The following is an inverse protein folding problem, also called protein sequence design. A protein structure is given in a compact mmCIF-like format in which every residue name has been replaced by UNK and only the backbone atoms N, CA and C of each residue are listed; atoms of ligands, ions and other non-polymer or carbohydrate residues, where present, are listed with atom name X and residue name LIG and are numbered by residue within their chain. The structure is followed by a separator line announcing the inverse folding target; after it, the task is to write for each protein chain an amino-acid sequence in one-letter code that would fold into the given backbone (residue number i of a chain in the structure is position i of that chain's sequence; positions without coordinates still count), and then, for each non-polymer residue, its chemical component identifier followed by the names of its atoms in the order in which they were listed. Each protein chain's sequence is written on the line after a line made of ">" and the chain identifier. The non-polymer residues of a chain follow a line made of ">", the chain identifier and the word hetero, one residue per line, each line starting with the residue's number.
data_IF_856667512320
#
_entry.id   IF_856667512320
#
_cell.length_a   1.000
_cell.length_b   1.000
_cell.length_c   1.000
_cell.angle_alpha   90.00
_cell.angle_beta   90.00
_cell.angle_gamma   90.00
#
_symmetry.space_group_name_H-M   'P 1'
#
loop_
_entity.id
_entity.type
_entity.pdbx_description
1 polymer ?
#
# COMPACT_ATOMS: atom_id res chain seq x y z
N UNK A 1 -12.98 13.68 22.33
CA UNK A 1 -12.04 14.33 23.43
C UNK A 1 -11.50 16.15 22.75
N UNK A 2 -12.04 15.98 21.60
CA UNK A 2 -11.42 17.29 20.80
C UNK A 2 -12.56 18.63 21.34
N UNK A 3 -13.67 18.42 21.05
CA UNK A 3 -14.66 19.48 21.84
C UNK A 3 -14.39 19.85 23.04
N UNK A 4 -13.57 18.83 24.11
CA UNK A 4 -13.39 19.44 25.62
C UNK A 4 -11.89 20.11 25.37
N UNK A 5 -11.39 20.37 24.27
CA UNK A 5 -9.74 21.01 24.26
C UNK A 5 -10.15 22.30 23.74
N UNK A 6 -11.62 22.35 22.86
CA UNK A 6 -12.11 23.84 22.34
C UNK A 6 -12.73 24.07 23.54
N UNK A 7 -13.45 23.68 24.07
CA UNK A 7 -13.69 24.46 25.18
C UNK A 7 -13.00 25.50 26.63
N UNK A 8 -12.03 24.44 26.78
CA UNK A 8 -10.56 24.80 27.92
C UNK A 8 -9.79 25.63 26.82
N UNK A 9 -9.75 26.30 25.59
CA UNK A 9 -9.11 27.12 24.69
C UNK A 9 -9.93 28.23 24.86
N UNK A 10 -11.54 28.33 24.60
CA UNK A 10 -11.90 29.37 24.73
C UNK A 10 -12.52 30.11 25.84
N UNK A 11 -12.05 29.09 27.16
CA UNK A 11 -11.91 29.56 28.38
C UNK A 11 -10.74 30.62 28.72
N UNK A 12 -9.67 29.70 28.34
CA UNK A 12 -8.04 30.48 27.86
C UNK A 12 -8.17 31.99 27.59
N UNK A 13 -8.52 31.79 26.37
CA UNK A 13 -9.30 33.37 25.18
C UNK A 13 -10.20 33.88 25.60
N UNK A 14 -10.75 33.92 27.16
CA UNK A 14 -12.10 34.23 27.69
C UNK A 14 -13.21 34.61 26.65
N UNK A 15 -13.46 33.91 25.61
CA UNK A 15 -14.68 34.02 24.83
C UNK A 15 -15.61 32.69 25.21
N UNK A 16 -16.83 33.00 25.13
CA UNK A 16 -17.89 31.92 24.79
C UNK A 16 -17.87 30.54 23.86
N UNK A 17 -17.66 29.42 24.26
CA UNK A 17 -17.73 28.51 23.56
C UNK A 17 -18.89 28.38 22.87
N UNK A 18 -19.56 27.73 21.62
CA UNK A 18 -20.46 27.74 20.94
C UNK A 18 -20.99 25.86 21.47
N UNK A 19 -22.03 25.56 21.49
CA UNK A 19 -23.06 24.33 21.87
C UNK A 19 -22.23 22.85 20.69
N UNK A 20 -21.83 21.98 21.58
CA UNK A 20 -21.41 20.75 20.70
C UNK A 20 -21.91 20.65 19.94
N UNK A 21 -23.05 20.39 19.00
CA UNK A 21 -23.47 20.05 17.68
C UNK A 21 -23.55 21.26 16.65
N UNK A 22 -22.88 22.63 17.13
CA UNK A 22 -22.89 24.05 16.22
C UNK A 22 -21.34 23.20 15.60
N UNK A 23 -20.67 22.79 16.88
CA UNK A 23 -19.35 22.38 17.07
C UNK A 23 -18.82 21.49 15.97
N UNK A 24 -19.62 20.64 15.87
CA UNK A 24 -19.62 19.03 15.33
C UNK A 24 -19.96 19.54 13.69
N UNK A 25 -20.99 19.86 13.81
CA UNK A 25 -21.51 20.71 11.97
C UNK A 25 -20.83 21.41 11.80
N UNK A 26 -19.70 22.39 12.44
CA UNK A 26 -18.53 23.10 11.54
C UNK A 26 -17.27 22.32 11.34
N UNK A 27 -16.81 21.50 12.23
CA UNK A 27 -15.88 20.28 11.94
C UNK A 27 -16.11 19.02 11.43
N UNK A 28 -17.39 18.80 11.22
CA UNK A 28 -17.44 17.73 10.16
C UNK A 28 -17.88 18.70 8.39
N UNK A 29 -18.24 19.33 8.59
CA UNK A 29 -19.20 20.58 7.23
C UNK A 29 -17.95 21.10 6.73
N UNK A 30 -17.89 21.68 7.21
CA UNK A 30 -16.47 22.69 6.85
C UNK A 30 -15.14 22.83 7.05
N UNK A 31 -14.17 21.78 7.82
CA UNK A 31 -13.03 21.62 7.89
C UNK A 31 -12.56 20.27 6.99
N UNK A 32 -13.91 19.33 6.99
CA UNK A 32 -13.70 18.35 6.21
C UNK A 32 -12.43 17.56 6.65
N UNK A 33 -11.98 17.84 7.85
CA UNK A 33 -10.70 17.05 8.39
C UNK A 33 -11.05 15.53 8.81
N UNK A 34 -10.58 14.52 8.10
CA UNK A 34 -10.16 13.44 7.72
C UNK A 34 -8.84 12.99 8.28
N UNK A 35 -8.62 12.03 8.98
CA UNK A 35 -7.29 11.58 9.39
C UNK A 35 -6.72 10.97 8.31
N UNK A 36 -5.98 11.40 7.50
CA UNK A 36 -4.59 10.96 6.61
C UNK A 36 -4.71 9.57 6.69
N UNK A 37 -5.09 8.47 6.65
CA UNK A 37 -4.73 7.20 6.58
C UNK A 37 -3.50 6.69 6.18
N UNK A 38 -2.33 6.71 6.34
CA UNK A 38 -0.59 6.60 5.35
C UNK A 38 -1.11 5.45 4.57
N UNK A 39 -1.30 5.69 3.20
CA UNK A 39 -1.62 4.47 2.31
C UNK A 39 0.16 3.63 2.49
N UNK A 40 0.27 2.58 1.87
CA UNK A 40 1.34 1.44 2.10
C UNK A 40 1.18 1.54 0.89
N UNK A 41 2.86 1.23 0.32
CA UNK A 41 3.28 0.34 -0.96
C UNK A 41 3.30 1.54 -1.58
N UNK A 42 3.99 2.67 -1.21
CA UNK A 42 3.75 4.39 -1.91
C UNK A 42 5.25 4.30 -2.63
N UNK A 43 5.57 4.74 -3.65
CA UNK A 43 6.59 4.90 -4.21
C UNK A 43 7.50 5.68 -3.41
N UNK A 44 8.77 5.26 -3.14
CA UNK A 44 9.77 6.11 -2.20
C UNK A 44 10.07 7.28 -3.07
N UNK A 45 9.88 7.21 -4.44
CA UNK A 45 10.94 8.47 -5.01
C UNK A 45 9.56 9.36 -5.31
N UNK A 46 8.57 8.86 -5.81
CA UNK A 46 7.05 9.87 -6.05
C UNK A 46 7.04 10.05 -5.01
N UNK A 47 6.62 9.67 -3.44
CA UNK A 47 6.76 10.69 -2.51
C UNK A 47 7.62 11.53 -1.96
N UNK A 48 8.88 11.10 -2.09
CA UNK A 48 10.39 12.24 -1.88
C UNK A 48 9.58 13.41 -2.59
N UNK A 49 9.53 12.88 -3.84
CA UNK A 49 9.30 13.99 -5.26
C UNK A 49 7.75 15.16 -4.73
N UNK A 50 6.77 14.46 -4.30
CA UNK A 50 5.46 15.13 -3.84
C UNK A 50 6.06 15.62 -2.48
N UNK A 51 6.65 15.21 -1.88
CA UNK A 51 7.07 16.21 -0.60
C UNK A 51 8.27 17.47 -0.24
N UNK A 52 8.61 17.24 -1.12
CA UNK A 52 9.92 17.97 -1.27
C UNK A 52 9.46 19.67 -2.25
N UNK A 53 10.69 20.35 -1.57
CA UNK A 53 10.25 22.13 -1.82
C UNK A 53 10.75 21.96 -3.23
N UNK A 54 10.20 23.47 -3.96
CA UNK A 54 10.23 23.84 -4.77
C UNK A 54 11.74 23.59 -5.69
N UNK A 55 12.58 23.82 -4.87
CA UNK A 55 14.12 24.12 -5.05
C UNK A 55 14.31 22.41 -5.35
N UNK A 56 14.28 21.95 -4.52
CA UNK A 56 14.36 19.98 -4.33
C UNK A 56 14.04 19.71 -5.38
N UNK A 57 13.10 20.15 -6.02
CA UNK A 57 11.99 19.30 -7.33
C UNK A 57 12.62 19.59 -8.22
N UNK A 58 13.13 20.80 -8.36
CA UNK A 58 13.84 21.33 -9.94
C UNK A 58 15.19 20.38 -10.12
N UNK A 59 15.95 20.25 -8.84
CA UNK A 59 17.54 19.36 -8.88
C UNK A 59 16.79 18.04 -9.08
N UNK A 60 15.62 17.75 -8.89
CA UNK A 60 14.86 16.10 -8.86
C UNK A 60 13.83 15.60 -10.17
N UNK A 61 14.34 17.07 -10.98
CA UNK A 61 13.11 17.05 -12.21
C UNK A 61 13.28 15.72 -13.38
N UNK A 62 14.04 15.72 -13.60
CA UNK A 62 14.98 14.88 -14.70
C UNK A 62 14.51 13.49 -14.10
N UNK A 63 15.19 13.08 -13.20
CA UNK A 63 14.86 11.90 -12.21
C UNK A 63 13.62 11.94 -12.28
N UNK A 64 12.69 12.47 -11.44
CA UNK A 64 11.16 11.91 -11.10
C UNK A 64 10.72 12.02 -12.82
N UNK A 65 10.59 12.70 -14.18
CA UNK A 65 10.76 12.70 -15.65
C UNK A 65 10.62 11.12 -16.16
N UNK A 66 12.07 10.80 -15.50
CA UNK A 66 12.67 9.27 -16.04
C UNK A 66 12.22 8.53 -15.53
N UNK A 67 11.80 8.46 -13.98
CA UNK A 67 10.85 7.92 -13.63
C UNK A 67 9.44 7.63 -14.12
N UNK A 68 8.80 8.59 -14.17
CA UNK A 68 7.55 8.49 -14.29
C UNK A 68 7.38 8.07 -16.12
N UNK A 69 8.34 8.26 -17.26
CA UNK A 69 8.49 7.92 -18.41
C UNK A 69 8.43 6.25 -18.26
N UNK A 70 9.03 5.55 -17.63
CA UNK A 70 9.81 4.19 -17.05
C UNK A 70 8.40 3.46 -17.08
N UNK A 71 7.61 4.01 -15.57
CA UNK A 71 6.46 3.54 -14.83
C UNK A 71 5.69 3.90 -16.15
N UNK A 72 5.16 4.49 -17.20
CA UNK A 72 4.41 4.64 -17.95
C UNK A 72 4.84 3.50 -18.96
N UNK A 73 5.77 3.34 -19.82
CA UNK A 73 6.21 2.27 -19.97
C UNK A 73 6.00 0.47 -19.84
N UNK A 74 6.27 0.85 -19.23
CA UNK A 74 5.88 -0.57 -18.24
C UNK A 74 4.80 -0.83 -18.02
N UNK A 75 3.74 -0.14 -18.27
CA UNK A 75 2.74 -0.10 -17.61
C UNK A 75 1.60 -0.23 -19.37
N UNK A 76 2.58 0.17 -20.00
CA UNK A 76 1.74 -0.12 -21.75
C UNK A 76 2.20 -1.11 -21.86
N UNK A 77 3.70 -2.15 -21.91
CA UNK A 77 4.10 -2.87 -22.15
C UNK A 77 3.13 -4.30 -21.16
N UNK A 78 3.41 -4.05 -20.36
CA UNK A 78 2.11 -4.66 -19.63
C UNK A 78 0.49 -5.01 -19.67
N UNK A 79 0.15 -4.06 -20.70
CA UNK A 79 -1.28 -4.03 -21.39
C UNK A 79 -1.18 -4.81 -22.63
N UNK A 80 -0.24 -4.72 -23.35
CA UNK A 80 0.26 -4.79 -24.90
C UNK A 80 0.55 -6.77 -24.17
N UNK A 81 0.99 -6.88 -23.50
CA UNK A 81 1.83 -8.28 -23.24
C UNK A 81 0.19 -9.27 -22.76
N UNK A 82 -0.56 -8.31 -22.15
CA UNK A 82 -1.80 -9.15 -21.60
C UNK A 82 -2.98 -9.19 -22.74
N UNK A 83 -3.05 -7.95 -23.60
CA UNK A 83 -3.29 -8.53 -24.59
C UNK A 83 -3.79 -9.63 -25.93
N UNK A 84 -1.48 -9.31 -26.20
CA UNK A 84 -1.25 -10.55 -27.01
C UNK A 84 -1.74 -11.90 -26.50
N UNK A 85 -1.53 -12.18 -24.56
CA UNK A 85 -2.01 -13.33 -24.38
C UNK A 85 -3.50 -13.81 -24.07
N UNK A 86 -4.11 -12.96 -24.13
CA UNK A 86 -5.73 -13.05 -24.58
C UNK A 86 -6.15 -13.37 -25.80
N UNK A 87 -5.39 -12.85 -27.10
CA UNK A 87 -5.60 -13.17 -28.45
C UNK A 87 -4.68 -14.62 -28.66
N UNK A 88 -3.69 -14.98 -28.31
CA UNK A 88 -2.73 -15.84 -28.77
C UNK A 88 -2.70 -17.61 -28.04
N UNK A 89 -4.92 -17.22 -27.77
CA UNK A 89 -5.14 -18.97 -27.37
C UNK A 89 -4.04 -19.90 -27.47
N UNK A 90 -3.37 -19.80 -26.39
CA UNK A 90 -2.28 -20.00 -25.74
C UNK A 90 -0.72 -20.34 -26.18
N UNK A 91 -0.30 -19.58 -27.15
CA UNK A 91 0.78 -19.81 -27.72
C UNK A 91 1.75 -18.63 -26.51
N UNK A 92 1.04 -17.97 -26.10
CA UNK A 92 1.48 -16.81 -25.10
C UNK A 92 0.94 -16.69 -24.15
N UNK A 93 1.66 -16.70 -22.91
CA UNK A 93 1.45 -16.52 -21.41
C UNK A 93 1.94 -15.11 -21.27
N UNK A 94 1.11 -14.14 -20.22
CA UNK A 94 1.52 -13.30 -19.61
C UNK A 94 0.96 -13.36 -18.39
N UNK A 95 1.85 -13.54 -17.20
CA UNK A 95 1.80 -13.79 -16.07
C UNK A 95 2.39 -13.00 -14.54
N UNK A 96 1.72 -12.49 -13.88
CA UNK A 96 1.95 -11.75 -12.76
C UNK A 96 2.23 -12.56 -11.42
N UNK A 97 3.31 -12.96 -10.77
CA UNK A 97 3.79 -13.79 -9.80
C UNK A 97 3.88 -12.45 -8.52
N UNK A 98 3.60 -12.79 -7.21
CA UNK A 98 3.95 -12.52 -6.21
C UNK A 98 4.20 -14.04 -5.11
N UNK A 99 4.84 -13.40 -4.30
CA UNK A 99 5.58 -14.63 -3.09
C UNK A 99 5.11 -13.86 -1.97
N UNK A 100 4.30 -14.51 -1.00
CA UNK A 100 3.69 -13.97 -0.17
C UNK A 100 4.71 -13.93 0.81
N UNK A 101 4.59 -13.36 2.05
CA UNK A 101 5.54 -13.49 3.37
C UNK A 101 5.17 -14.65 4.21
N UNK A 102 6.49 -15.21 3.73
CA UNK A 102 7.07 -16.07 5.36
C UNK A 102 6.04 -16.91 6.26
N UNK A 103 5.05 -17.72 5.81
CA UNK A 103 4.32 -18.35 6.66
C UNK A 103 4.19 -19.42 8.26
N UNK A 104 5.22 -18.90 9.49
CA UNK A 104 5.45 -19.45 10.26
C UNK A 104 4.33 -20.44 10.62
N UNK A 105 4.83 -22.15 10.52
CA UNK A 105 3.53 -22.99 10.88
C UNK A 105 4.51 -24.22 12.44
N UNK A 106 3.11 -24.21 12.70
CA UNK A 106 1.77 -24.03 13.05
C UNK A 106 1.68 -22.53 13.64
N UNK A 107 0.41 -21.82 13.74
CA UNK A 107 0.65 -20.27 13.73
C UNK A 107 0.13 -20.34 15.45
N UNK A 108 0.56 -20.18 16.36
CA UNK A 108 0.85 -19.97 17.90
C UNK A 108 1.02 -18.45 18.20
N UNK A 109 0.21 -18.15 19.05
CA UNK A 109 0.59 -16.96 20.06
C UNK A 109 1.04 -17.18 21.61
N UNK A 110 1.31 -18.43 21.55
CA UNK A 110 2.19 -19.10 22.95
C UNK A 110 3.28 -18.34 23.02
N UNK A 111 4.03 -17.91 24.26
CA UNK A 111 5.57 -17.74 23.89
C UNK A 111 6.07 -19.33 23.84
N UNK A 112 5.78 -19.70 24.40
CA UNK A 112 6.72 -21.45 24.18
C UNK A 112 7.07 -21.42 22.86
N UNK A 113 6.35 -21.09 21.59
CA UNK A 113 6.66 -21.08 20.62
C UNK A 113 7.71 -19.74 20.35
N UNK A 114 7.90 -18.97 20.59
CA UNK A 114 9.32 -18.16 20.42
C UNK A 114 10.32 -18.93 20.54
N UNK A 115 10.50 -19.62 21.74
CA UNK A 115 11.89 -20.32 21.77
C UNK A 115 11.99 -21.42 20.88
N UNK A 116 11.03 -21.99 20.33
CA UNK A 116 10.90 -23.38 19.24
C UNK A 116 11.07 -23.16 17.92
N UNK A 117 11.79 -23.46 17.31
CA UNK A 117 12.29 -23.35 15.75
C UNK A 117 10.73 -23.41 15.21
N UNK A 118 9.93 -22.66 14.32
CA UNK A 118 8.45 -23.04 13.22
C UNK A 118 9.52 -23.35 12.06
N UNK A 119 8.37 -24.12 11.38
CA UNK A 119 8.58 -24.81 9.96
C UNK A 119 8.17 -23.48 9.21
N UNK A 120 9.27 -23.19 8.12
CA UNK A 120 8.79 -22.34 7.06
C UNK A 120 7.40 -22.71 6.37
N UNK A 121 6.64 -21.97 5.92
CA UNK A 121 5.83 -22.65 5.01
C UNK A 121 6.18 -20.64 3.67
N UNK A 122 5.92 -21.42 2.47
CA UNK A 122 6.47 -20.08 1.02
C UNK A 122 4.78 -20.64 0.71
N UNK A 123 4.21 -19.49 0.28
CA UNK A 123 3.52 -19.55 -0.73
C UNK A 123 3.36 -18.29 -1.96
N UNK A 124 3.62 -19.13 -3.04
CA UNK A 124 3.80 -18.13 -4.61
C UNK A 124 2.22 -18.45 -5.15
N UNK A 125 1.96 -17.12 -5.33
CA UNK A 125 0.91 -16.31 -6.44
C UNK A 125 1.25 -16.30 -7.86
N UNK A 126 0.55 -17.34 -8.71
CA UNK A 126 0.67 -16.58 -10.50
C UNK A 126 -0.54 -16.44 -10.48
N UNK A 127 -0.67 -15.64 -11.08
CA UNK A 127 -2.23 -14.90 -12.04
C UNK A 127 -1.74 -14.53 -13.26
N UNK A 128 -2.07 -15.20 -14.26
CA UNK A 128 -2.03 -15.20 -15.53
C UNK A 128 -3.30 -14.18 -16.12
N UNK A 129 -2.61 -12.77 -16.65
CA UNK A 129 -3.03 -11.82 -17.05
C UNK A 129 -3.80 -11.90 -18.36
N UNK A 130 -3.64 -13.35 -19.13
CA UNK A 130 -4.81 -13.35 -20.54
C UNK A 130 -6.17 -14.03 -20.67
N UNK A 131 -6.11 -14.96 -19.17
CA UNK A 131 -7.27 -15.58 -19.00
C UNK A 131 -7.86 -15.40 -17.43
N UNK A 132 -7.09 -15.12 -16.86
CA UNK A 132 -7.33 -14.08 -15.22
C UNK A 132 -7.84 -15.61 -14.15
N UNK A 133 -6.86 -16.85 -14.74
CA UNK A 133 -6.35 -17.55 -13.79
C UNK A 133 -6.03 -17.37 -13.15
N UNK A 134 -5.96 -17.83 -11.20
CA UNK A 134 -4.96 -18.08 -10.15
C UNK A 134 -4.69 -19.19 -9.68
N UNK A 135 -3.31 -19.38 -9.68
CA UNK A 135 -2.75 -20.32 -9.01
C UNK A 135 -1.87 -20.08 -8.03
N UNK A 136 -2.03 -21.42 -7.21
CA UNK A 136 -1.35 -20.82 -5.58
C UNK A 136 -0.38 -22.16 -5.18
N UNK A 137 0.72 -21.81 -5.31
CA UNK A 137 1.63 -23.03 -5.12
C UNK A 137 1.67 -23.09 -3.56
N UNK A 138 2.08 -23.93 -2.79
CA UNK A 138 2.92 -24.03 -1.45
C UNK A 138 3.51 -24.76 -0.93
N UNK A 139 4.26 -24.90 -0.42
CA UNK A 139 5.15 -25.86 0.15
C UNK A 139 6.29 -25.01 1.08
N UNK A 140 6.62 -26.42 2.45
CA UNK A 140 7.48 -25.78 3.42
C UNK A 140 9.47 -26.00 2.81
N UNK A 141 9.67 -25.27 3.82
CA UNK A 141 11.52 -25.37 3.98
C UNK A 141 11.90 -26.59 3.97
N UNK A 142 11.54 -28.31 4.34
CA UNK A 142 12.06 -29.35 3.66
C UNK A 142 11.56 -29.99 2.10
N UNK A 143 10.93 -29.49 1.40
CA UNK A 143 10.20 -29.85 0.29
C UNK A 143 11.58 -28.54 -1.05
N UNK A 144 11.01 -27.15 -0.36
CA UNK A 144 12.52 -26.74 -1.77
C UNK A 144 13.53 -26.83 0.00
N UNK A 145 14.85 -27.06 -0.88
CA UNK A 145 15.74 -27.67 0.28
C UNK A 145 16.61 -26.37 0.11
N UNK A 146 17.20 -25.73 1.50
CA UNK A 146 18.59 -25.29 1.16
C UNK A 146 19.72 -25.79 0.36
#
# INVERSE_FOLDING_TARGET
>A
KMYRLYVSKCFEDRSKPVSVSIYRRIFDREFNLAFHHPVKDQCDLCTKYKNSSDAEKLEMNEIYDNHIRNKEKSRENKSKDKEQAAQSQGEFISACFDLQEVLTTPKSFESACYYKRRLNTFSLTLYNLGNSDGYSFIWNESVSGR
#
